data_IF_939565546454
#
_entry.id   IF_939565546454
#
_cell.length_a   1.000
_cell.length_b   1.000
_cell.length_c   1.000
_cell.angle_alpha   90.00
_cell.angle_beta   90.00
_cell.angle_gamma   90.00
#
_symmetry.space_group_name_H-M   'P 1'
#
loop_
_entity.id
_entity.type
_entity.pdbx_description
1 polymer ?
#
# COMPACT_ATOMS: atom_id res chain seq x y z
N UNK A 1 -11.76 -11.98 15.78
CA UNK A 1 -10.69 -12.00 14.71
C UNK A 1 -10.77 -11.45 13.72
N UNK A 2 -9.66 -10.75 13.45
CA UNK A 2 -9.72 -9.52 12.49
C UNK A 2 -9.25 -10.46 11.25
N UNK A 3 -10.34 -10.12 10.02
CA UNK A 3 -10.27 -10.52 8.78
C UNK A 3 -9.13 -9.79 8.27
N UNK A 4 -7.76 -9.60 7.32
CA UNK A 4 -7.34 -9.34 6.45
C UNK A 4 -8.23 -8.56 5.24
N UNK A 5 -7.85 -7.77 4.86
CA UNK A 5 -8.06 -7.15 3.84
C UNK A 5 -7.35 -7.07 2.21
N UNK A 6 -7.19 -8.12 1.04
CA UNK A 6 -6.54 -8.29 -0.23
C UNK A 6 -7.28 -7.66 -1.31
N UNK A 7 -6.36 -6.69 -1.76
CA UNK A 7 -6.53 -5.64 -2.82
C UNK A 7 -5.64 -5.94 -4.10
N UNK A 8 -6.27 -5.43 -5.27
CA UNK A 8 -4.77 -5.65 -6.29
C UNK A 8 -4.96 -4.08 -6.65
N UNK A 9 -4.29 -3.45 -6.29
CA UNK A 9 -3.83 -1.91 -6.52
C UNK A 9 -2.88 -1.15 -7.27
N UNK A 10 -3.35 -0.06 -8.43
CA UNK A 10 -1.95 -0.02 -8.50
C UNK A 10 -1.90 1.79 -8.18
N UNK A 11 -0.19 1.59 -8.00
CA UNK A 11 0.60 2.83 -7.01
C UNK A 11 0.30 4.47 -8.14
N UNK A 12 -0.22 4.99 -7.65
CA UNK A 12 -0.64 6.36 -8.61
C UNK A 12 0.91 7.35 -8.38
N UNK A 13 1.14 7.33 -6.67
CA UNK A 13 2.22 8.05 -6.10
C UNK A 13 2.74 7.59 -5.08
N UNK A 14 4.01 7.83 -4.98
CA UNK A 14 4.41 7.75 -3.73
C UNK A 14 5.55 8.88 -3.56
N UNK A 15 5.61 8.82 -2.11
CA UNK A 15 6.84 10.43 -1.57
C UNK A 15 6.70 10.10 -0.29
N UNK A 16 8.22 10.49 -0.04
CA UNK A 16 9.08 10.44 1.35
C UNK A 16 7.73 11.18 1.86
N UNK A 17 7.82 11.06 3.60
CA UNK A 17 7.14 11.41 4.10
C UNK A 17 7.71 13.24 5.19
N UNK A 18 6.92 13.92 4.56
CA UNK A 18 7.89 15.33 4.75
C UNK A 18 8.12 16.13 6.02
N UNK A 19 7.19 15.11 7.48
CA UNK A 19 6.74 15.90 7.94
C UNK A 19 7.39 14.80 9.40
N UNK A 20 7.99 13.82 8.53
CA UNK A 20 8.46 12.56 9.71
C UNK A 20 10.31 12.64 9.34
N UNK A 21 10.41 13.46 11.07
CA UNK A 21 12.29 13.56 10.54
C UNK A 21 12.62 12.15 11.38
N UNK A 22 12.18 10.68 10.89
CA UNK A 22 12.39 9.52 10.98
C UNK A 22 13.72 8.69 10.30
N UNK A 23 14.52 8.23 11.06
CA UNK A 23 15.50 7.62 10.40
C UNK A 23 14.81 6.29 9.14
N UNK A 24 13.65 5.88 9.54
CA UNK A 24 13.13 5.06 9.17
C UNK A 24 12.54 5.65 7.70
N UNK A 25 12.50 6.74 7.05
CA UNK A 25 12.09 7.05 6.19
C UNK A 25 10.94 6.24 5.55
N UNK A 26 9.78 6.85 6.04
CA UNK A 26 8.47 6.49 6.42
C UNK A 26 8.12 6.86 4.89
N UNK A 27 7.07 5.82 3.97
CA UNK A 27 7.19 6.88 2.38
C UNK A 27 5.33 6.75 2.21
N UNK A 28 4.60 7.46 1.70
CA UNK A 28 3.20 7.44 1.58
C UNK A 28 3.14 6.92 0.07
N UNK A 29 2.10 6.33 0.06
CA UNK A 29 1.86 5.91 -1.45
C UNK A 29 0.48 6.10 -1.56
N UNK A 30 0.10 6.57 -2.59
CA UNK A 30 -1.20 6.66 -2.61
C UNK A 30 -1.95 5.63 -4.06
N UNK A 31 -2.83 5.10 -3.81
CA UNK A 31 -3.17 3.37 -4.54
C UNK A 31 -4.27 3.78 -4.75
N UNK A 32 -4.79 2.89 -6.23
CA UNK A 32 -6.28 3.06 -6.21
C UNK A 32 -6.52 1.30 -6.86
N UNK A 33 -7.44 1.21 -5.88
CA UNK A 33 -8.01 -0.03 -5.48
C UNK A 33 -8.84 -1.00 -6.70
N UNK A 34 -7.91 -1.30 -7.51
CA UNK A 34 -8.39 -2.11 -8.61
C UNK A 34 -9.69 -3.32 -8.61
N UNK A 35 -9.36 -3.83 -7.76
CA UNK A 35 -9.97 -4.87 -7.22
C UNK A 35 -9.96 -5.89 -6.37
N UNK A 36 -11.02 -6.37 -5.58
CA UNK A 36 -10.80 -6.64 -4.07
C UNK A 36 -10.72 -8.11 -4.08
N UNK A 37 -9.95 -8.49 -3.27
CA UNK A 37 -9.51 -10.67 -3.81
C UNK A 37 -10.33 -10.61 -2.26
N UNK A 38 -10.18 -10.24 -1.22
CA UNK A 38 -10.60 -10.96 -0.14
C UNK A 38 -11.02 -10.10 0.78
N UNK A 39 -11.89 -10.11 1.78
CA UNK A 39 -12.29 -8.83 2.44
C UNK A 39 -13.13 -8.21 1.96
N UNK A 40 -13.69 -6.62 2.64
CA UNK A 40 -14.81 -5.88 2.62
C UNK A 40 -13.96 -4.97 2.44
N UNK A 41 -14.32 -3.86 1.23
CA UNK A 41 -13.47 -1.82 1.71
C UNK A 41 -14.69 -1.27 1.04
N UNK A 42 -14.88 -0.27 1.04
CA UNK A 42 -15.61 0.65 0.63
C UNK A 42 -14.68 1.76 -0.51
N UNK A 43 -13.43 2.24 -0.35
CA UNK A 43 -12.85 2.69 -1.06
C UNK A 43 -12.16 2.52 -2.11
N UNK A 44 -12.27 3.18 -3.32
CA UNK A 44 -12.02 3.27 -4.63
C UNK A 44 -10.47 3.32 -4.33
N UNK A 45 -9.65 4.43 -3.30
CA UNK A 45 -8.29 4.97 -3.41
C UNK A 45 -7.86 5.25 -2.22
N UNK A 46 -6.67 4.71 -1.74
CA UNK A 46 -6.17 5.03 -0.45
C UNK A 46 -4.89 5.18 -0.28
N UNK A 47 -4.29 5.95 1.00
CA UNK A 47 -3.21 6.40 0.91
C UNK A 47 -2.19 5.21 1.73
N UNK A 48 -1.67 4.96 1.81
CA UNK A 48 -1.09 3.67 2.68
C UNK A 48 0.80 4.27 3.17
N UNK A 49 0.55 4.42 4.43
CA UNK A 49 1.78 4.71 5.05
C UNK A 49 2.75 3.38 5.35
N UNK A 50 4.17 3.35 4.30
CA UNK A 50 4.77 2.38 4.59
C UNK A 50 6.04 2.46 5.10
N UNK A 51 6.38 2.18 6.14
CA UNK A 51 7.80 1.97 6.73
C UNK A 51 8.84 1.06 6.27
N UNK A 52 10.34 1.85 6.31
CA UNK A 52 11.20 1.33 5.27
C UNK A 52 10.63 0.55 4.23
N UNK A 53 10.39 0.55 3.05
CA UNK A 53 9.64 -0.30 1.63
C UNK A 53 11.50 -0.95 1.35
N UNK A 54 10.78 -1.93 0.84
CA UNK A 54 11.72 -2.97 0.21
C UNK A 54 12.27 -2.48 -1.17
N UNK A 55 13.44 -2.79 -1.00
CA UNK A 55 14.42 -2.11 -2.28
C UNK A 55 13.65 -2.62 -3.56
N UNK A 56 13.10 -4.06 -3.25
CA UNK A 56 12.51 -4.39 -4.59
C UNK A 56 11.17 -3.23 -4.82
N UNK A 57 10.77 -3.08 -4.04
CA UNK A 57 9.29 -2.29 -4.39
C UNK A 57 9.84 -1.18 -5.18
N UNK A 58 10.50 -0.59 -4.66
CA UNK A 58 10.91 0.92 -4.84
C UNK A 58 12.28 0.67 -5.84
N UNK A 59 12.30 -0.57 -6.27
CA UNK A 59 13.51 -0.27 -7.85
C UNK A 59 12.67 -1.52 -8.39
N UNK A 60 12.61 -0.87 -9.83
CA UNK A 60 12.25 0.39 -10.22
C UNK A 60 11.00 1.09 -9.22
N UNK A 61 10.77 2.90 -10.05
CA UNK A 61 9.32 3.62 -9.46
C UNK A 61 8.37 2.33 -9.68
N UNK A 62 7.59 2.08 -7.88
CA UNK A 62 6.30 1.40 -8.29
C UNK A 62 5.26 2.20 -8.87
N UNK A 63 5.15 3.44 -9.22
CA UNK A 63 3.98 4.12 -9.54
C UNK A 63 3.96 3.86 -11.42
N UNK A 64 2.69 3.14 -11.43
CA UNK A 64 1.94 2.73 -12.44
C UNK A 64 1.52 1.23 -12.11
N UNK A 65 2.52 0.37 -11.67
CA UNK A 65 2.55 -0.95 -10.96
C UNK A 65 1.34 -1.49 -10.43
N UNK A 66 0.62 -2.73 -10.54
CA UNK A 66 -0.05 -3.22 -9.87
C UNK A 66 0.49 -3.61 -8.66
N UNK A 67 -0.12 -3.72 -7.75
CA UNK A 67 0.39 -4.83 -6.42
C UNK A 67 -0.54 -5.52 -5.78
N UNK A 68 -0.01 -6.14 -5.15
CA UNK A 68 -1.06 -7.05 -4.02
C UNK A 68 -0.73 -6.62 -2.65
N UNK A 69 -2.05 -6.27 -2.10
CA UNK A 69 -1.73 -5.31 -0.65
C UNK A 69 -2.85 -5.74 0.34
N UNK A 70 -1.88 -6.56 0.88
CA UNK A 70 -2.96 -7.38 2.25
C UNK A 70 -3.09 -6.06 3.30
N UNK A 71 -3.95 -5.61 4.25
CA UNK A 71 -4.34 -4.88 4.94
C UNK A 71 -4.90 -5.43 6.24
N UNK A 72 -4.91 -4.85 7.23
CA UNK A 72 -5.64 -5.84 8.06
C UNK A 72 -6.77 -4.61 8.76
N UNK A 73 -8.05 -4.83 9.04
CA UNK A 73 -8.78 -3.57 9.52
C UNK A 73 -8.35 -3.49 10.92
N UNK A 74 -9.23 -2.15 11.75
CA UNK A 74 -9.67 -1.16 10.89
C UNK A 74 -8.67 -0.64 9.62
N UNK A 75 -9.05 -0.20 8.84
CA UNK A 75 -8.61 0.68 7.58
C UNK A 75 -9.20 2.19 7.19
N UNK A 76 -8.31 2.93 7.72
CA UNK A 76 -8.27 4.19 7.53
C UNK A 76 -7.53 4.79 6.28
N UNK A 77 -7.86 6.01 6.29
CA UNK A 77 -6.84 6.96 4.52
C UNK A 77 -6.29 8.24 5.84
N UNK A 78 -4.78 7.75 5.98
CA UNK A 78 -3.83 7.44 5.66
C UNK A 78 -4.09 5.80 6.09
N UNK A 79 -3.63 4.55 5.53
CA UNK A 79 -3.79 3.04 6.39
C UNK A 79 -2.50 3.28 7.00
N UNK A 80 -2.44 3.56 8.06
CA UNK A 80 -1.22 3.19 9.25
C UNK A 80 -0.55 1.85 9.99
N UNK A 81 -1.68 0.61 9.92
CA UNK A 81 -1.45 -0.59 10.27
C UNK A 81 -0.96 -2.00 9.29
N UNK A 82 -0.55 -2.86 9.93
CA UNK A 82 0.33 -3.96 9.60
C UNK A 82 -0.36 -3.54 7.73
N UNK A 83 0.91 -3.87 6.90
CA UNK A 83 0.79 -3.88 5.68
C UNK A 83 1.91 -5.08 4.93
N UNK A 84 1.16 -5.50 3.92
CA UNK A 84 2.45 -6.74 3.13
C UNK A 84 2.11 -6.10 1.81
N UNK A 85 2.93 -5.96 0.83
CA UNK A 85 2.73 -5.71 -0.77
C UNK A 85 3.74 -6.94 -1.31
N UNK A 86 2.89 -6.87 -2.37
CA UNK A 86 3.53 -7.86 -3.67
C UNK A 86 3.60 -7.93 -5.11
N UNK A 87 4.40 -8.10 -5.85
CA UNK A 87 3.73 -7.53 -6.78
C UNK A 87 2.80 -8.56 -6.91
N UNK A 88 1.70 -7.49 -7.97
CA UNK A 88 0.77 -8.42 -8.30
C UNK A 88 0.53 -9.27 -9.69
N UNK A 89 1.81 -8.93 -10.46
CA UNK A 89 1.91 -9.50 -11.73
C UNK A 89 3.09 -10.88 -11.91
N UNK A 90 2.70 -11.91 -12.19
CA UNK A 90 3.38 -13.08 -11.83
C UNK A 90 4.58 -13.33 -12.75
N UNK A 91 4.60 -12.50 -14.25
CA UNK A 91 5.25 -12.56 -15.29
C UNK A 91 6.60 -11.39 -15.83
#
# INVERSE_FOLDING_TARGET
>A
MSEQVTVAATVLQIEVDPYLRDPLRRHLARIRIDDVLSGDIDATALTLLIHSPSKTFMDPNPVGYRYLVAMTPPIGDPYTGPLEIEPADEH
#
